data_IF_347422546742
#
_entry.id   IF_347422546742
#
_cell.length_a   1.000
_cell.length_b   1.000
_cell.length_c   1.000
_cell.angle_alpha   90.00
_cell.angle_beta   90.00
_cell.angle_gamma   90.00
#
_symmetry.space_group_name_H-M   'P 1'
#
loop_
_entity.id
_entity.type
_entity.pdbx_description
1 polymer ?
#
# COMPACT_ATOMS: atom_id res chain seq x y z
N UNK A 1 -9.53 11.69 -2.66
CA UNK A 1 -10.18 11.74 -1.69
C UNK A 1 -10.78 13.01 -1.03
N UNK A 2 -11.40 13.63 -0.54
CA UNK A 2 -11.98 14.38 -0.28
C UNK A 2 -12.74 14.16 0.94
N UNK A 3 -11.90 15.16 2.03
CA UNK A 3 -12.51 14.81 3.30
C UNK A 3 -13.86 15.76 3.73
N UNK A 4 -14.78 15.90 4.08
CA UNK A 4 -16.15 17.23 4.03
C UNK A 4 -16.58 16.59 5.30
N UNK A 5 -17.33 18.09 5.92
CA UNK A 5 -18.07 17.76 7.27
C UNK A 5 -17.45 17.94 8.35
N UNK A 6 -16.26 18.11 8.66
CA UNK A 6 -15.43 18.53 9.58
C UNK A 6 -14.26 19.47 9.40
N UNK A 7 -15.13 21.21 9.10
CA UNK A 7 -14.14 21.75 8.90
C UNK A 7 -13.81 22.27 7.24
N UNK A 8 -13.01 22.70 6.87
CA UNK A 8 -12.84 23.16 5.75
C UNK A 8 -12.78 21.91 4.43
N UNK A 9 -13.63 21.75 3.10
CA UNK A 9 -12.86 20.73 2.73
C UNK A 9 -11.13 20.09 2.56
N UNK A 10 -10.61 19.08 2.66
CA UNK A 10 -9.65 18.88 2.42
C UNK A 10 -8.93 17.44 1.15
N UNK A 11 -8.18 18.06 0.42
CA UNK A 11 -7.78 16.72 -0.21
C UNK A 11 -6.72 15.30 0.52
N UNK A 12 -7.01 14.33 0.36
CA UNK A 12 -6.40 13.59 0.77
C UNK A 12 -6.00 12.23 -0.22
N UNK A 13 -4.51 11.64 -0.26
CA UNK A 13 -4.62 10.46 -0.37
C UNK A 13 -4.84 9.24 -0.14
N UNK A 14 -5.51 8.94 -0.68
CA UNK A 14 -6.38 7.27 0.51
C UNK A 14 -6.30 6.08 -0.83
N UNK A 15 -5.56 5.24 -0.06
CA UNK A 15 -5.16 4.00 -0.59
C UNK A 15 -6.44 2.85 -0.46
N UNK A 16 -6.79 2.45 -1.62
CA UNK A 16 -7.68 1.10 -1.25
C UNK A 16 -6.67 -0.22 -1.31
N UNK A 17 -6.94 -1.24 0.05
CA UNK A 17 -6.16 -2.40 0.33
C UNK A 17 -7.29 -3.24 0.63
N UNK A 18 -6.76 -4.90 0.44
CA UNK A 18 -7.84 -5.81 0.56
C UNK A 18 -7.40 -6.14 2.61
N UNK A 19 -8.52 -6.40 2.99
CA UNK A 19 -8.87 -6.55 4.01
C UNK A 19 -7.12 -7.51 5.04
N UNK A 20 -6.97 -8.45 4.25
CA UNK A 20 -5.71 -9.13 5.01
C UNK A 20 -3.79 -8.27 4.57
N UNK A 21 -3.63 -7.27 4.21
CA UNK A 21 -2.96 -6.30 3.69
C UNK A 21 -2.00 -5.58 4.94
N UNK A 22 -2.78 -5.33 6.18
CA UNK A 22 -1.52 -5.16 7.12
C UNK A 22 -1.71 -5.88 7.93
N UNK A 23 -2.39 -7.18 7.74
CA UNK A 23 -1.69 -8.33 8.68
C UNK A 23 -0.45 -9.33 7.86
N UNK A 24 -0.50 -9.09 6.30
CA UNK A 24 1.10 -9.40 5.51
C UNK A 24 1.96 -8.38 5.78
N UNK A 25 1.45 -7.06 5.86
CA UNK A 25 2.87 -6.28 6.51
C UNK A 25 3.43 -6.26 7.89
N UNK A 26 2.69 -7.06 8.51
CA UNK A 26 2.74 -7.58 9.97
C UNK A 26 2.90 -6.04 10.81
N UNK A 27 1.84 -5.05 10.82
CA UNK A 27 1.87 -4.08 11.01
C UNK A 27 0.50 -4.23 11.94
N UNK A 28 0.53 -3.93 13.26
CA UNK A 28 -0.80 -3.49 14.20
C UNK A 28 -1.57 -1.76 13.70
N UNK A 29 -2.70 -1.90 14.22
CA UNK A 29 -2.70 -0.06 14.37
C UNK A 29 -2.42 -0.05 15.80
N UNK A 30 -2.09 1.31 15.60
CA UNK A 30 -1.81 1.77 16.86
C UNK A 30 -3.27 2.36 18.01
N UNK A 31 -4.34 2.61 17.62
CA UNK A 31 -5.78 2.80 17.98
C UNK A 31 -6.64 1.81 17.03
N UNK A 32 -7.87 1.76 17.97
CA UNK A 32 -8.63 0.50 17.20
C UNK A 32 -8.57 -1.12 16.13
N UNK A 33 -9.12 -1.03 15.27
CA UNK A 33 -8.16 -2.70 14.70
C UNK A 33 -8.14 -2.32 13.18
N UNK A 34 -8.05 -3.21 12.14
CA UNK A 34 -7.70 -3.37 10.77
C UNK A 34 -9.28 -4.10 10.44
N UNK A 35 -9.35 -3.86 9.01
CA UNK A 35 -10.50 -4.07 8.23
C UNK A 35 -10.93 -5.54 8.89
N UNK A 36 -12.13 -6.25 8.84
CA UNK A 36 -12.50 -7.32 8.16
C UNK A 36 -12.70 -8.01 7.19
N UNK A 37 -12.83 -9.32 7.05
CA UNK A 37 -12.95 -10.06 5.58
C UNK A 37 -14.98 -9.66 5.02
N UNK A 38 -15.21 -9.15 6.11
CA UNK A 38 -16.99 -8.47 5.55
C UNK A 38 -16.97 -7.55 4.99
N UNK A 39 -15.73 -6.38 5.81
CA UNK A 39 -15.69 -5.19 5.42
C UNK A 39 -14.85 -5.05 3.36
N UNK A 40 -14.37 -6.38 3.27
CA UNK A 40 -14.22 -6.21 1.96
C UNK A 40 -14.85 -6.72 0.71
N UNK A 41 -15.99 -6.79 1.17
CA UNK A 41 -17.31 -7.11 0.59
C UNK A 41 -17.83 -5.92 0.25
N UNK A 42 -18.21 -6.52 -1.28
CA UNK A 42 -18.81 -5.43 -2.42
C UNK A 42 -19.90 -4.53 -1.35
N UNK A 43 -20.67 -3.07 -0.82
CA UNK A 43 -21.35 -2.54 -0.76
C UNK A 43 -21.10 -2.99 1.09
N UNK A 44 -19.98 -3.44 1.49
CA UNK A 44 -19.71 -3.52 3.02
C UNK A 44 -18.78 -2.28 4.10
N UNK A 45 -18.07 -1.21 2.43
CA UNK A 45 -16.61 -0.76 2.88
C UNK A 45 -16.93 0.40 3.52
N UNK A 46 -18.07 0.61 3.63
CA UNK A 46 -18.16 2.22 4.52
C UNK A 46 -17.27 2.51 6.05
N UNK A 47 -15.50 1.90 5.82
CA UNK A 47 -15.02 1.90 6.59
C UNK A 47 -13.23 2.50 6.35
N UNK A 48 -13.17 3.15 7.12
CA UNK A 48 -11.47 3.96 7.15
C UNK A 48 -10.34 3.63 8.41
N UNK A 49 -9.56 3.44 7.88
CA UNK A 49 -8.21 3.25 8.34
C UNK A 49 -7.22 4.87 8.52
N UNK A 50 -7.40 5.54 9.72
CA UNK A 50 -6.64 6.91 9.42
C UNK A 50 -4.83 6.53 9.37
N UNK A 51 -4.40 7.31 8.52
CA UNK A 51 -2.65 7.95 9.45
C UNK A 51 -2.81 8.56 10.66
N UNK A 52 -1.58 8.42 11.03
CA UNK A 52 -1.12 9.51 12.63
C UNK A 52 -1.12 10.56 12.17
N UNK A 53 -0.93 10.92 11.17
CA UNK A 53 -0.09 12.30 10.78
C UNK A 53 -1.83 12.92 10.49
N UNK A 54 -2.95 11.96 10.04
CA UNK A 54 -4.50 12.86 9.59
C UNK A 54 -4.78 12.64 11.14
N UNK A 55 -4.68 12.12 12.03
CA UNK A 55 -5.45 11.58 12.91
C UNK A 55 -4.99 12.71 13.96
N UNK A 56 -3.89 13.16 13.66
CA UNK A 56 -2.90 14.05 15.19
C UNK A 56 -3.23 15.82 14.36
N UNK A 57 -3.71 15.91 13.10
CA UNK A 57 -3.79 17.22 12.80
C UNK A 57 -5.27 17.48 12.43
N UNK A 58 -6.29 16.67 12.65
CA UNK A 58 -7.27 17.15 11.92
C UNK A 58 -8.28 16.93 13.09
N UNK A 59 -8.33 16.00 13.55
CA UNK A 59 -9.06 14.73 14.96
C UNK A 59 -8.13 15.14 16.05
N UNK A 60 -6.96 16.37 16.52
CA UNK A 60 -6.54 16.30 17.84
C UNK A 60 -5.81 15.79 18.66
N UNK A 61 -6.07 14.28 18.25
CA UNK A 61 -5.57 12.94 18.23
C UNK A 61 -6.46 12.26 19.46
N UNK A 62 -7.45 12.71 19.71
CA UNK A 62 -8.20 12.26 20.33
C UNK A 62 -8.94 10.87 20.26
N UNK A 63 -9.12 9.87 21.56
CA UNK A 63 -9.12 8.97 21.86
C UNK A 63 -10.46 8.47 20.74
N UNK A 64 -11.48 9.47 20.87
CA UNK A 64 -12.81 8.87 20.61
C UNK A 64 -13.08 9.03 19.12
N UNK A 65 -11.75 8.86 18.22
CA UNK A 65 -11.72 8.87 17.07
C UNK A 65 -12.21 7.60 16.32
N UNK A 66 -12.04 6.27 16.74
CA UNK A 66 -12.17 5.17 16.61
C UNK A 66 -13.67 5.04 17.04
N UNK A 67 -14.76 4.91 15.55
CA UNK A 67 -16.68 4.35 15.50
C UNK A 67 -16.83 5.54 15.50
N UNK A 68 -16.12 7.03 15.12
CA UNK A 68 -16.84 8.21 14.75
C UNK A 68 -16.79 8.14 13.12
N UNK A 69 -18.44 8.93 12.92
CA UNK A 69 -18.39 8.78 11.43
C UNK A 69 -17.62 10.58 10.41
N UNK A 70 -17.18 9.94 9.29
CA UNK A 70 -16.33 11.26 9.00
C UNK A 70 -17.10 11.04 7.17
N UNK A 71 -17.15 12.03 6.24
CA UNK A 71 -17.50 12.13 5.25
C UNK A 71 -16.26 11.87 4.38
N UNK A 72 -16.39 10.81 3.74
CA UNK A 72 -14.99 11.02 2.44
C UNK A 72 -15.77 11.16 1.21
N UNK A 73 -15.96 11.94 0.41
CA UNK A 73 -16.12 12.46 -0.68
C UNK A 73 -18.07 12.68 -0.91
N UNK A 74 -17.82 12.87 0.60
CA UNK A 74 -19.64 12.95 1.01
C UNK A 74 -20.30 11.88 1.32
N UNK A 75 -19.87 10.95 0.89
CA UNK A 75 -20.41 9.74 1.92
C UNK A 75 -19.80 9.21 3.36
N UNK A 76 -20.69 8.86 3.85
CA UNK A 76 -20.46 8.58 5.50
C UNK A 76 -19.46 7.44 5.57
N UNK A 77 -17.94 7.47 6.44
CA UNK A 77 -17.67 6.35 6.31
C UNK A 77 -17.42 6.33 7.88
N UNK A 78 -17.27 5.08 8.65
CA UNK A 78 -17.20 5.12 9.90
C UNK A 78 -15.30 5.28 10.03
N UNK A 79 -14.67 5.65 11.17
CA UNK A 79 -13.21 5.34 11.42
C UNK A 79 -13.08 3.86 12.29
N UNK A 80 -12.39 2.77 11.98
CA UNK A 80 -11.95 1.56 12.53
C UNK A 80 -10.66 1.56 13.27
N UNK A 81 -9.93 2.42 12.56
CA UNK A 81 -8.32 2.39 13.10
C UNK A 81 -7.36 3.53 12.84
N UNK A 82 -6.50 3.49 13.58
CA UNK A 82 -5.35 4.21 13.46
C UNK A 82 -4.24 3.86 13.25
N UNK A 83 -3.00 3.88 11.94
CA UNK A 83 -1.76 3.28 11.91
C UNK A 83 -1.05 3.87 12.69
N UNK A 84 0.04 3.44 13.08
CA UNK A 84 1.14 3.94 13.71
C UNK A 84 2.13 5.05 13.11
N UNK A 85 2.24 6.32 13.39
CA UNK A 85 3.46 7.07 12.73
C UNK A 85 4.20 6.35 11.66
N UNK A 86 5.05 5.26 11.76
CA UNK A 86 5.87 4.51 11.34
C UNK A 86 5.67 3.80 9.99
N UNK A 87 4.31 3.09 9.84
CA UNK A 87 3.71 2.92 8.79
C UNK A 87 3.26 4.11 7.74
N UNK A 88 3.86 3.86 6.60
CA UNK A 88 3.64 4.78 5.54
C UNK A 88 3.09 3.82 4.39
N UNK A 89 3.07 2.94 4.45
CA UNK A 89 3.08 1.58 2.57
C UNK A 89 1.50 1.93 2.64
N UNK A 90 1.42 1.66 1.30
CA UNK A 90 2.22 1.65 0.21
C UNK A 90 2.46 3.24 -0.06
N UNK A 91 3.66 3.87 -0.55
CA UNK A 91 4.08 5.16 -1.10
C UNK A 91 3.29 5.54 -2.33
N UNK A 92 2.22 6.33 -2.40
CA UNK A 92 1.65 7.30 -3.38
C UNK A 92 2.57 7.95 -4.38
N UNK A 93 1.95 8.02 -5.24
CA UNK A 93 2.58 8.77 -6.61
C UNK A 93 4.12 9.46 -6.17
N UNK A 94 5.53 9.94 -6.48
CA UNK A 94 6.07 10.89 -6.37
C UNK A 94 6.68 10.22 -4.44
N UNK A 95 6.08 9.20 -3.89
CA UNK A 95 6.83 8.95 -2.91
C UNK A 95 5.69 9.33 -1.61
N UNK A 96 4.56 10.01 -1.76
CA UNK A 96 3.47 10.49 -1.05
C UNK A 96 3.14 9.06 -0.08
N UNK A 97 3.21 9.98 1.31
CA UNK A 97 2.92 8.52 2.40
C UNK A 97 1.13 8.67 2.38
N UNK A 98 0.65 8.10 2.39
CA UNK A 98 -1.22 7.98 2.45
C UNK A 98 -1.68 8.09 3.79
N UNK A 99 -2.66 9.49 3.60
CA UNK A 99 -3.81 9.76 4.45
C UNK A 99 -4.54 8.76 5.02
N UNK A 100 -4.89 8.33 4.51
CA UNK A 100 -6.09 6.81 4.92
C UNK A 100 -5.39 5.57 4.26
N UNK A 101 -6.60 4.68 4.72
CA UNK A 101 -6.66 3.17 3.89
C UNK A 101 -7.85 2.64 4.44
N UNK A 102 -8.72 2.44 2.89
CA UNK A 102 -10.02 2.18 2.45
C UNK A 102 -10.03 0.52 2.24
N UNK A 103 -11.07 -0.36 2.62
CA UNK A 103 -11.07 -1.80 2.04
C UNK A 103 -11.22 -1.41 0.12
N UNK A 104 -10.67 -2.41 -0.69
CA UNK A 104 -10.85 -2.65 -1.84
C UNK A 104 -12.53 -2.82 -1.61
N UNK A 105 -13.13 -3.53 -1.05
CA UNK A 105 -14.83 -3.50 -0.77
C UNK A 105 -15.51 -3.71 -2.60
N UNK A 106 -14.71 -4.23 -3.53
CA UNK A 106 -15.30 -4.47 -5.30
C UNK A 106 -15.75 -6.03 -5.50
N UNK A 107 -15.96 -6.01 -6.28
CA UNK A 107 -16.07 -7.07 -7.13
C UNK A 107 -14.95 -7.38 -8.14
N UNK A 108 -14.14 -7.96 -7.46
CA UNK A 108 -13.14 -7.51 -8.33
C UNK A 108 -12.94 -8.62 -9.77
N UNK A 109 -13.61 -9.46 -10.12
CA UNK A 109 -14.03 -10.77 -10.85
C UNK A 109 -14.67 -9.26 -12.00
N UNK A 110 -15.41 -8.31 -12.08
CA UNK A 110 -15.71 -7.32 -13.20
C UNK A 110 -14.26 -6.76 -13.73
N UNK A 111 -13.08 -6.94 -12.84
CA UNK A 111 -11.89 -6.48 -13.65
C UNK A 111 -10.59 -7.06 -14.44
N UNK A 112 -10.69 -8.19 -14.75
CA UNK A 112 -10.10 -9.44 -15.11
C UNK A 112 -9.87 -8.70 -16.18
N UNK A 113 -8.17 -8.56 -16.39
CA UNK A 113 -7.47 -7.92 -17.86
C UNK A 113 -7.34 -6.58 -17.57
N UNK A 114 -7.97 -6.31 -16.37
CA UNK A 114 -7.15 -4.42 -16.16
C UNK A 114 -6.31 -4.48 -14.72
N UNK A 115 -5.24 -3.94 -15.36
CA UNK A 115 -3.95 -3.88 -14.37
C UNK A 115 -3.91 -2.68 -13.87
N UNK A 116 -4.48 -3.08 -12.71
CA UNK A 116 -5.12 -1.36 -11.68
C UNK A 116 -4.29 -2.39 -10.08
N UNK A 117 -4.43 -3.47 -9.75
CA UNK A 117 -4.18 -3.41 -8.33
C UNK A 117 -2.50 -4.06 -8.61
N UNK A 118 -1.55 -3.36 -7.03
CA UNK A 118 -0.73 -3.72 -6.93
C UNK A 118 -0.96 -5.25 -5.83
N UNK A 119 -0.11 -6.32 -6.28
CA UNK A 119 0.29 -7.41 -5.12
C UNK A 119 1.06 -7.51 -4.62
N UNK A 120 1.40 -7.63 -3.25
CA UNK A 120 2.49 -7.29 -2.06
C UNK A 120 1.63 -8.78 -1.44
N UNK A 121 2.81 -9.67 -1.02
CA UNK A 121 2.39 -11.28 -0.49
C UNK A 121 3.74 -11.23 0.28
N UNK A 122 3.63 -11.64 1.61
CA UNK A 122 4.94 -12.68 2.55
C UNK A 122 5.01 -14.42 2.37
N UNK A 123 6.22 -14.25 1.86
CA UNK A 123 6.51 -15.40 1.16
C UNK A 123 6.77 -16.95 2.74
N UNK A 124 6.10 -17.93 2.61
CA UNK A 124 5.90 -18.93 4.25
C UNK A 124 7.70 -19.24 4.12
N UNK A 125 8.10 -18.87 5.81
CA UNK A 125 9.01 -19.67 6.34
C UNK A 125 9.15 -20.69 5.56
N UNK A 126 10.91 -20.91 5.25
CA UNK A 126 11.03 -22.12 4.56
C UNK A 126 10.35 -21.86 2.99
N UNK A 127 9.59 -21.46 2.19
CA UNK A 127 9.69 -21.04 0.59
C UNK A 127 10.83 -19.92 0.27
N UNK A 128 12.10 -20.41 -0.95
CA UNK A 128 12.44 -19.60 -1.75
C UNK A 128 11.39 -18.68 -2.39
N UNK A 129 12.39 -17.51 -2.84
CA UNK A 129 11.78 -16.93 -4.20
C UNK A 129 11.11 -17.65 -5.47
N UNK A 130 12.38 -18.39 -5.89
CA UNK A 130 12.16 -18.98 -7.05
C UNK A 130 10.98 -19.89 -7.26
N UNK A 131 11.14 -20.81 -5.82
CA UNK A 131 9.33 -21.71 -4.90
C UNK A 131 8.14 -20.64 -5.59
N UNK A 132 8.32 -19.69 -4.89
CA UNK A 132 7.08 -18.54 -4.80
C UNK A 132 7.34 -18.19 -6.24
N UNK A 133 7.50 -18.00 -6.96
CA UNK A 133 7.10 -17.47 -8.84
C UNK A 133 7.17 -18.76 -9.46
N UNK A 134 7.33 -20.00 -8.88
CA UNK A 134 6.89 -21.55 -9.85
C UNK A 134 5.31 -21.56 -9.77
N UNK A 135 5.08 -21.28 -8.15
CA UNK A 135 3.60 -21.66 -7.68
C UNK A 135 2.68 -20.60 -8.44
N UNK A 136 3.30 -19.22 -8.66
CA UNK A 136 2.46 -18.05 -9.07
C UNK A 136 2.86 -18.21 -10.30
N UNK A 137 3.56 -18.97 -11.47
CA UNK A 137 3.19 -19.12 -12.09
C UNK A 137 2.60 -19.79 -13.21
N UNK A 138 2.47 -20.99 -11.86
CA UNK A 138 1.37 -22.13 -12.27
C UNK A 138 0.29 -21.87 -11.82
N UNK A 139 -0.34 -20.70 -11.20
CA UNK A 139 -1.67 -19.78 -11.06
C UNK A 139 -1.74 -18.88 -12.17
N UNK A 140 -0.70 -18.26 -13.02
CA UNK A 140 -1.38 -16.96 -14.02
C UNK A 140 -0.99 -17.87 -15.20
N UNK A 141 -0.65 -19.61 -15.44
CA UNK A 141 -1.19 -20.48 -16.22
C UNK A 141 -2.36 -20.51 -16.41
N UNK A 142 -3.01 -21.32 -15.26
CA UNK A 142 -4.20 -21.82 -14.97
C UNK A 142 -5.34 -20.49 -15.11
N UNK A 143 -5.24 -19.54 -14.79
CA UNK A 143 -5.92 -18.07 -14.80
C UNK A 143 -6.03 -17.72 -16.66
N UNK A 144 -4.79 -17.94 -17.26
CA UNK A 144 -4.72 -18.22 -18.69
C UNK A 144 -5.66 -18.84 -19.35
N UNK A 145 -5.68 -20.42 -19.17
CA UNK A 145 -6.95 -21.01 -19.18
C UNK A 145 -8.14 -20.52 -19.15
N UNK A 146 -8.66 -20.37 -18.13
CA UNK A 146 -10.05 -19.91 -17.64
C UNK A 146 -10.28 -18.72 -18.16
N UNK A 147 -9.72 -17.50 -18.55
CA UNK A 147 -9.66 -16.15 -19.33
C UNK A 147 -8.82 -16.19 -20.52
N UNK A 148 -8.56 -16.79 -21.55
CA UNK A 148 -7.97 -16.86 -22.46
C UNK A 148 -7.88 -15.00 -23.37
N UNK A 149 -8.69 -14.84 -23.14
CA UNK A 149 -9.29 -13.38 -24.08
C UNK A 149 -8.73 -12.10 -22.62
N UNK A 150 -8.25 -12.26 -21.73
CA UNK A 150 -8.14 -11.23 -20.54
C UNK A 150 -6.79 -11.49 -19.92
N UNK A 151 -6.45 -12.70 -20.15
CA UNK A 151 -5.03 -13.28 -18.95
C UNK A 151 -3.93 -13.87 -20.21
N UNK A 152 -4.61 -13.66 -21.63
CA UNK A 152 -3.52 -14.21 -22.86
C UNK A 152 -1.86 -13.68 -22.64
N UNK A 153 -1.23 -14.69 -22.60
CA UNK A 153 0.52 -13.82 -22.31
C UNK A 153 0.57 -13.01 -21.37
N UNK A 154 0.07 -12.72 -20.67
CA UNK A 154 0.60 -12.46 -19.15
C UNK A 154 1.05 -13.19 -18.10
N UNK A 155 2.09 -13.07 -17.96
CA UNK A 155 3.39 -14.11 -16.76
C UNK A 155 3.00 -12.86 -15.29
N UNK A 156 3.44 -13.77 -14.42
CA UNK A 156 3.53 -13.13 -12.97
C UNK A 156 5.40 -13.15 -12.82
N UNK A 157 5.61 -12.19 -12.29
CA UNK A 157 7.11 -11.52 -11.72
C UNK A 157 6.92 -11.50 -10.47
N UNK A 158 7.65 -12.14 -9.55
CA UNK A 158 8.06 -12.04 -8.31
C UNK A 158 9.32 -11.30 -8.05
N UNK A 159 9.19 -9.75 -7.38
CA UNK A 159 10.37 -9.34 -6.88
C UNK A 159 10.47 -8.98 -5.30
N UNK A 160 11.63 -8.83 -4.87
CA UNK A 160 11.50 -8.69 -3.19
C UNK A 160 11.31 -6.77 -3.15
N UNK A 161 10.26 -6.84 -2.20
CA UNK A 161 9.60 -5.71 -2.37
C UNK A 161 10.67 -4.91 -1.90
N UNK A 162 11.90 -4.70 -1.14
CA UNK A 162 13.22 -3.53 -0.65
C UNK A 162 13.79 -3.32 -2.02
N UNK A 163 14.13 -4.47 -3.00
CA UNK A 163 14.45 -4.54 -4.19
C UNK A 163 13.60 -3.29 -5.12
N UNK A 164 12.59 -3.88 -5.14
CA UNK A 164 11.47 -2.98 -5.92
C UNK A 164 11.02 -1.32 -5.60
N UNK A 165 11.33 -1.22 -3.56
CA UNK A 165 11.18 0.20 -3.85
C UNK A 165 12.40 1.18 -4.18
N UNK A 166 13.61 0.34 -3.87
CA UNK A 166 15.08 1.28 -3.80
C UNK A 166 15.49 1.27 -5.30
N UNK A 167 14.80 0.29 -6.19
CA UNK A 167 14.57 0.52 -8.06
C UNK A 167 15.54 1.46 -8.32
N UNK A 168 14.41 3.26 -8.19
CA UNK A 168 14.72 4.12 -9.14
C UNK A 168 15.57 4.59 -7.96
N UNK A 169 16.33 4.79 -6.85
CA UNK A 169 17.05 6.14 -6.65
C UNK A 169 18.56 5.14 -6.21
N UNK A 170 18.70 4.15 -6.42
CA UNK A 170 19.49 3.36 -6.22
C UNK A 170 20.91 4.02 -7.69
N UNK A 171 20.58 4.00 -9.01
CA UNK A 171 21.83 4.78 -10.03
C UNK A 171 22.02 5.97 -8.91
N UNK A 172 21.31 7.03 -8.73
CA UNK A 172 21.32 8.09 -8.05
C UNK A 172 22.50 7.92 -7.18
N UNK A 173 21.99 7.11 -6.22
CA UNK A 173 23.08 7.07 -4.87
C UNK A 173 24.16 6.92 -5.59
N UNK A 174 24.22 5.48 -6.29
CA UNK A 174 25.26 5.12 -6.76
C UNK A 174 26.68 6.24 -7.67
N UNK A 175 25.75 7.10 -8.49
CA UNK A 175 26.53 8.15 -8.90
C UNK A 175 26.89 9.26 -7.77
N UNK A 176 25.91 9.50 -7.07
CA UNK A 176 26.72 10.26 -5.72
C UNK A 176 27.97 10.13 -5.15
N UNK A 177 27.87 8.54 -4.50
CA UNK A 177 29.18 8.00 -3.59
C UNK A 177 30.19 7.75 -4.88
N UNK A 178 30.19 7.44 -6.49
CA UNK A 178 31.22 7.94 -7.32
C UNK A 178 31.74 9.17 -7.26
N UNK A 179 30.86 10.30 -6.94
CA UNK A 179 31.19 12.02 -6.78
C UNK A 179 32.16 11.72 -5.57
N UNK A 180 31.71 11.28 -4.66
CA UNK A 180 32.12 11.89 -2.86
C UNK A 180 33.39 10.54 -3.14
N UNK A 181 33.74 9.69 -3.75
CA UNK A 181 35.01 8.84 -3.83
C UNK A 181 35.95 9.80 -4.79
N UNK A 182 35.77 10.36 -5.94
CA UNK A 182 36.75 10.88 -6.83
C UNK A 182 36.93 11.90 -5.95
N UNK A 183 36.25 12.81 -5.00
CA UNK A 183 36.46 13.99 -4.41
C UNK A 183 37.56 13.48 -3.01
N UNK A 184 37.49 12.61 -2.89
CA UNK A 184 38.46 12.44 -1.60
C UNK A 184 39.67 11.81 -2.33
N UNK A 185 39.57 11.14 -3.49
CA UNK A 185 41.22 10.31 -4.13
C UNK A 185 41.60 11.89 -4.29
N UNK A 186 40.86 12.65 -5.14
CA UNK A 186 41.56 14.21 -5.46
C UNK A 186 42.20 14.80 -4.02
N UNK A 187 41.29 14.73 -2.91
CA UNK A 187 42.23 15.08 -1.95
C UNK A 187 43.04 14.54 -1.49
N UNK A 188 42.84 13.06 -1.28
CA UNK A 188 44.52 12.21 -0.75
C UNK A 188 45.49 12.42 -1.74
N UNK A 189 45.24 12.78 -3.02
CA UNK A 189 46.48 12.83 -3.75
C UNK A 189 46.92 13.96 -3.82
N UNK A 190 46.26 14.95 -2.93
CA UNK A 190 47.24 16.81 -2.87
C UNK A 190 47.68 17.22 -1.11
N UNK A 191 47.82 16.05 -0.76
CA UNK A 191 48.51 15.80 0.45
C UNK A 191 49.91 14.97 0.05
#
# INVERSE_FOLDING_TARGET
IHLTGSGEPMALLGVRVAAPFFEVMGVAPAVGRTFSAEEDTAGRGAVVILSDRLWRSRFAAGADVVGRTVRLNNQPVQVVGVMPPSFTFPPGNAGATPDLWLPIADNIERYVGRHYLFVVGRVKPGVTMAQAQADLTGVATALAVRYPNDSGGHGVHVVPLHAHMVKAVRPSLMLLLGAVGCLLLIGCSNV
#
